data_IF_007354496035
#
_entry.id   IF_007354496035
#
_cell.length_a   1.000
_cell.length_b   1.000
_cell.length_c   1.000
_cell.angle_alpha   90.00
_cell.angle_beta   90.00
_cell.angle_gamma   90.00
#
_symmetry.space_group_name_H-M   'P 1'
#
loop_
_entity.id
_entity.type
_entity.pdbx_description
1 polymer ?
#
# COMPACT_ATOMS: atom_id res chain seq x y z
N UNK A 1 0.98 -23.99 72.91
CA UNK A 1 0.93 -22.57 72.70
C UNK A 1 1.52 -21.84 72.96
N UNK A 2 2.44 -22.31 71.24
CA UNK A 2 3.45 -21.32 70.60
C UNK A 2 3.59 -21.39 69.02
N UNK A 3 2.36 -20.78 68.86
CA UNK A 3 2.32 -20.60 67.32
C UNK A 3 1.91 -18.89 66.52
N UNK A 4 1.40 -18.79 67.99
CA UNK A 4 0.63 -16.89 67.67
C UNK A 4 1.68 -15.77 67.50
N UNK A 5 2.91 -15.80 67.91
CA UNK A 5 3.90 -15.08 67.73
C UNK A 5 4.86 -14.70 66.69
N UNK A 6 4.57 -16.06 65.37
CA UNK A 6 5.30 -16.17 64.23
C UNK A 6 4.38 -15.27 63.06
N UNK A 7 2.86 -15.25 63.46
CA UNK A 7 2.53 -15.66 62.12
C UNK A 7 2.02 -13.55 62.26
N UNK A 8 2.56 -13.44 63.44
CA UNK A 8 2.19 -11.56 63.39
C UNK A 8 3.61 -11.32 62.95
N UNK A 9 4.50 -11.78 62.75
CA UNK A 9 5.67 -11.25 62.39
C UNK A 9 5.61 -11.32 61.35
N UNK A 10 5.25 -12.50 60.62
CA UNK A 10 5.23 -12.61 58.95
C UNK A 10 4.25 -11.56 58.27
N UNK A 11 2.78 -11.71 58.82
CA UNK A 11 2.04 -10.48 58.41
C UNK A 11 2.59 -9.34 58.53
N UNK A 12 3.52 -8.72 59.52
CA UNK A 12 4.16 -7.27 59.22
C UNK A 12 5.26 -7.18 58.25
N UNK A 13 5.96 -8.35 58.10
CA UNK A 13 7.12 -8.30 57.24
C UNK A 13 6.49 -8.56 55.57
N UNK A 14 5.37 -9.08 55.01
CA UNK A 14 4.76 -8.96 54.18
C UNK A 14 4.16 -7.71 53.54
N UNK A 15 3.68 -6.97 55.09
CA UNK A 15 3.36 -5.73 54.50
C UNK A 15 4.08 -4.70 53.96
N UNK A 16 5.52 -4.58 54.83
CA UNK A 16 6.55 -3.97 54.93
C UNK A 16 6.93 -4.12 53.67
N UNK A 17 7.18 -5.59 53.11
CA UNK A 17 8.06 -5.46 51.77
C UNK A 17 6.78 -5.22 50.41
N UNK A 18 5.95 -4.92 50.24
CA UNK A 18 4.51 -4.94 49.65
C UNK A 18 4.55 -2.82 49.34
N UNK A 19 4.49 -2.39 51.02
CA UNK A 19 4.80 -1.00 50.51
C UNK A 19 5.72 -0.53 50.27
N UNK A 20 7.09 -1.36 50.81
CA UNK A 20 8.53 -0.92 50.11
C UNK A 20 8.37 -0.60 48.39
N UNK A 21 7.75 -1.97 48.28
CA UNK A 21 8.39 -2.38 46.64
C UNK A 21 6.83 -1.20 45.95
N UNK A 22 5.83 -0.87 46.45
CA UNK A 22 4.81 0.28 45.64
C UNK A 22 5.31 1.33 45.70
N UNK A 23 6.26 1.62 47.30
CA UNK A 23 6.64 3.13 47.39
C UNK A 23 7.90 3.42 46.57
N UNK A 24 8.74 2.21 46.24
CA UNK A 24 10.02 2.49 45.12
C UNK A 24 10.13 2.50 43.43
N UNK A 25 8.62 1.70 43.76
CA UNK A 25 8.00 1.92 42.01
C UNK A 25 7.54 3.11 41.29
N UNK A 26 6.49 3.98 42.49
CA UNK A 26 5.93 5.01 42.15
C UNK A 26 7.07 5.91 42.40
N UNK A 27 8.28 5.80 43.11
CA UNK A 27 9.48 6.82 42.59
C UNK A 27 10.46 6.67 41.88
N UNK A 28 10.61 5.72 40.98
CA UNK A 28 11.13 5.22 40.05
C UNK A 28 10.45 5.70 39.13
N UNK A 29 9.03 6.05 39.26
CA UNK A 29 8.19 6.18 37.68
C UNK A 29 8.05 8.02 37.80
N UNK A 30 8.48 8.80 39.02
CA UNK A 30 8.27 9.91 39.16
C UNK A 30 9.45 10.79 39.04
N UNK A 31 10.78 10.12 38.65
CA UNK A 31 12.23 10.28 38.54
C UNK A 31 12.56 10.08 37.61
N UNK A 32 11.68 9.45 36.35
CA UNK A 32 11.91 9.06 34.82
C UNK A 32 11.33 10.12 34.25
N UNK A 33 9.82 11.20 34.74
CA UNK A 33 9.56 12.06 33.89
C UNK A 33 9.61 13.05 34.24
N UNK A 34 10.91 13.43 34.71
CA UNK A 34 11.44 14.40 35.18
C UNK A 34 12.97 14.98 34.42
N UNK A 35 13.97 14.08 33.29
CA UNK A 35 14.72 14.89 33.01
C UNK A 35 14.94 13.50 31.80
N UNK A 36 14.20 13.98 30.44
CA UNK A 36 14.69 14.20 29.17
C UNK A 36 13.95 14.95 28.65
N UNK A 37 14.31 16.11 28.76
CA UNK A 37 14.88 17.62 27.95
C UNK A 37 16.11 16.83 27.21
N UNK A 38 15.83 15.56 26.38
CA UNK A 38 16.51 15.06 25.53
C UNK A 38 16.22 16.49 24.33
N UNK A 39 17.54 17.21 23.91
CA UNK A 39 17.38 18.06 22.77
C UNK A 39 17.09 17.14 21.41
N UNK A 40 15.78 17.53 20.85
CA UNK A 40 15.39 16.97 19.93
C UNK A 40 16.31 17.37 18.76
N UNK A 41 16.73 16.67 18.40
CA UNK A 41 17.81 17.06 16.98
C UNK A 41 17.12 17.51 15.98
N UNK A 42 16.55 19.14 15.69
CA UNK A 42 15.70 19.56 14.61
C UNK A 42 16.24 18.67 13.13
N UNK A 43 15.63 17.46 12.82
CA UNK A 43 15.74 16.85 11.60
C UNK A 43 15.34 18.39 10.53
N UNK A 44 16.10 19.39 9.80
CA UNK A 44 16.38 20.18 8.92
C UNK A 44 14.44 19.35 8.25
N UNK A 45 13.93 20.37 8.21
CA UNK A 45 12.38 20.19 7.36
C UNK A 45 12.83 20.72 6.38
N UNK A 46 13.73 20.45 4.72
CA UNK A 46 13.56 21.41 3.59
C UNK A 46 12.30 21.04 2.95
N UNK A 47 11.52 22.32 3.31
CA UNK A 47 10.01 22.42 2.18
C UNK A 47 10.44 23.00 0.83
N UNK A 48 11.25 22.33 -0.22
CA UNK A 48 11.23 22.98 -1.40
C UNK A 48 9.97 23.56 -2.25
N UNK A 49 9.64 24.43 -2.53
CA UNK A 49 8.83 24.71 -3.99
C UNK A 49 8.46 24.05 -4.90
N UNK A 50 7.34 24.49 -5.59
CA UNK A 50 7.03 23.19 -6.81
C UNK A 50 8.54 23.35 -7.71
N UNK A 51 8.82 25.28 -7.80
CA UNK A 51 9.56 25.67 -9.00
C UNK A 51 11.08 24.84 -8.41
N UNK A 52 11.74 24.69 -6.93
CA UNK A 52 12.76 23.85 -7.02
C UNK A 52 13.08 23.15 -7.45
N UNK A 53 12.14 21.93 -6.82
CA UNK A 53 11.99 20.63 -6.90
C UNK A 53 11.88 20.34 -8.11
N UNK A 54 11.16 21.43 -9.42
CA UNK A 54 11.52 21.30 -10.38
C UNK A 54 12.90 21.72 -11.05
N UNK A 55 13.29 22.38 -10.58
CA UNK A 55 15.22 22.46 -11.07
C UNK A 55 15.70 21.33 -10.80
N UNK A 56 15.88 20.53 -9.40
CA UNK A 56 16.95 19.96 -9.36
C UNK A 56 15.98 18.64 -10.04
N UNK A 57 15.15 18.53 -10.11
CA UNK A 57 14.85 16.89 -11.15
C UNK A 57 14.98 17.19 -12.71
N UNK A 58 15.39 18.56 -13.10
CA UNK A 58 15.99 18.93 -14.48
C UNK A 58 17.15 19.18 -14.70
N UNK A 59 17.90 18.25 -13.66
CA UNK A 59 19.85 18.30 -13.87
C UNK A 59 19.84 17.34 -15.07
N UNK A 60 20.74 18.53 -16.16
CA UNK A 60 21.12 17.58 -17.12
C UNK A 60 22.51 17.12 -17.45
N UNK A 61 22.93 16.32 -17.63
CA UNK A 61 24.45 16.04 -17.54
C UNK A 61 24.54 16.07 -19.28
N UNK A 62 25.90 16.72 -19.44
CA UNK A 62 26.27 16.60 -21.10
C UNK A 62 27.46 15.56 -21.52
N UNK A 63 27.55 15.04 -22.54
CA UNK A 63 28.25 13.79 -22.67
C UNK A 63 28.99 14.62 -24.33
N UNK A 64 30.08 14.29 -24.12
CA UNK A 64 31.26 14.51 -25.17
C UNK A 64 30.50 13.51 -26.22
N UNK A 65 30.95 12.52 -25.98
CA UNK A 65 31.22 10.78 -26.51
C UNK A 65 30.32 10.03 -25.58
N UNK A 66 29.21 8.52 -26.74
CA UNK A 66 28.50 8.14 -25.96
C UNK A 66 29.05 6.61 -25.89
N UNK A 67 29.10 5.70 -24.77
CA UNK A 67 29.67 4.55 -24.93
C UNK A 67 28.30 3.95 -25.14
N UNK A 68 28.57 2.87 -25.88
CA UNK A 68 27.43 2.10 -26.13
C UNK A 68 27.93 0.54 -25.00
N UNK A 69 27.08 0.24 -24.57
CA UNK A 69 27.51 -1.68 -23.81
C UNK A 69 26.94 -2.48 -24.84
N UNK A 70 27.63 -3.27 -24.87
CA UNK A 70 27.53 -4.73 -25.99
C UNK A 70 26.95 -5.72 -24.33
N UNK A 71 26.09 -6.53 -24.30
CA UNK A 71 25.62 -6.83 -23.31
C UNK A 71 25.66 -8.32 -23.89
N UNK A 72 26.62 -8.82 -23.37
CA UNK A 72 26.40 -10.56 -23.05
C UNK A 72 25.23 -10.94 -22.16
N UNK A 73 24.74 -11.88 -22.23
CA UNK A 73 23.16 -11.92 -22.08
C UNK A 73 23.26 -12.28 -20.75
N UNK A 74 23.42 -11.55 -19.64
CA UNK A 74 22.91 -11.56 -17.61
C UNK A 74 21.79 -11.91 -17.84
N UNK A 75 21.54 -13.65 -17.96
CA UNK A 75 20.53 -14.23 -17.54
C UNK A 75 19.54 -13.73 -16.52
N UNK A 76 18.82 -12.54 -15.85
CA UNK A 76 18.29 -12.58 -14.97
C UNK A 76 17.04 -11.67 -15.66
N UNK A 77 16.03 -12.45 -16.60
CA UNK A 77 14.63 -11.73 -16.70
C UNK A 77 13.36 -12.85 -16.35
N UNK A 78 13.40 -12.32 -15.08
CA UNK A 78 12.01 -12.70 -14.50
C UNK A 78 11.18 -11.51 -15.39
N UNK A 79 10.12 -12.07 -16.15
CA UNK A 79 9.10 -11.01 -17.13
C UNK A 79 8.84 -9.90 -16.89
N UNK A 80 8.76 -9.62 -15.53
CA UNK A 80 8.07 -8.14 -14.96
C UNK A 80 9.42 -7.06 -14.63
N UNK A 81 10.80 -7.57 -13.63
CA UNK A 81 11.88 -6.86 -13.06
C UNK A 81 12.85 -6.74 -14.33
N UNK A 82 13.44 -6.19 -14.14
CA UNK A 82 14.91 -5.73 -15.09
C UNK A 82 15.91 -4.74 -14.42
N UNK A 83 17.06 -5.74 -14.29
CA UNK A 83 17.88 -5.20 -12.95
C UNK A 83 19.02 -3.55 -14.41
N UNK A 84 19.06 -2.60 -13.63
CA UNK A 84 19.89 -1.88 -13.80
C UNK A 84 21.25 -2.27 -13.94
N UNK A 85 22.05 -2.48 -14.84
CA UNK A 85 23.79 -2.98 -15.09
C UNK A 85 24.78 -2.42 -14.00
N UNK A 86 25.23 -3.19 -13.89
CA UNK A 86 26.20 -3.01 -12.38
C UNK A 86 25.70 -1.83 -11.05
N UNK A 87 24.44 -2.50 -11.07
CA UNK A 87 23.54 -2.02 -9.59
C UNK A 87 22.91 -3.15 -8.95
N UNK A 88 22.65 -2.59 -7.74
CA UNK A 88 21.43 -3.67 -6.76
C UNK A 88 19.90 -2.87 -7.27
N UNK A 89 19.77 -2.11 -8.54
CA UNK A 89 18.50 -1.36 -8.26
C UNK A 89 17.47 -2.47 -10.08
N UNK A 90 16.28 -3.08 -9.25
CA UNK A 90 15.57 -3.61 -10.25
C UNK A 90 14.45 -2.37 -10.43
N UNK A 91 13.84 -2.13 -12.00
CA UNK A 91 12.85 -1.61 -12.52
C UNK A 91 11.80 -2.75 -13.14
N UNK A 92 11.26 -2.72 -12.37
CA UNK A 92 9.38 -3.16 -12.39
C UNK A 92 9.08 -2.22 -13.57
N UNK A 93 8.53 -1.02 -13.22
CA UNK A 93 7.65 -0.25 -14.57
C UNK A 93 8.30 0.64 -14.64
N UNK A 94 7.66 1.56 -16.10
CA UNK A 94 7.88 3.04 -16.42
C UNK A 94 6.75 3.28 -16.85
N UNK A 95 6.03 4.52 -15.82
CA UNK A 95 4.92 5.43 -16.41
C UNK A 95 5.33 6.80 -16.32
N UNK A 96 4.48 6.79 -17.51
CA UNK A 96 4.70 8.54 -17.50
C UNK A 96 3.20 9.48 -17.01
N UNK A 97 3.73 10.32 -16.67
CA UNK A 97 3.04 11.56 -15.71
C UNK A 97 2.73 12.71 -16.11
N UNK A 98 2.07 13.27 -16.40
CA UNK A 98 1.30 14.80 -17.23
C UNK A 98 0.74 15.49 -16.34
N UNK A 99 0.55 15.11 -15.15
CA UNK A 99 -0.12 15.68 -13.73
C UNK A 99 0.57 17.36 -13.46
N UNK A 100 1.72 17.35 -13.95
CA UNK A 100 2.04 18.42 -13.12
C UNK A 100 2.38 19.58 -14.92
N UNK A 101 1.91 20.12 -15.55
CA UNK A 101 2.19 20.38 -16.79
C UNK A 101 2.56 21.87 -16.75
N UNK A 102 3.62 22.80 -17.33
CA UNK A 102 3.83 21.95 -18.55
C UNK A 102 5.09 21.21 -18.70
N UNK A 103 5.26 20.13 -17.33
CA UNK A 103 6.69 19.56 -17.26
C UNK A 103 6.18 17.77 -17.44
N UNK A 104 6.42 16.93 -18.20
CA UNK A 104 6.02 16.04 -17.93
C UNK A 104 7.42 14.85 -17.30
N UNK A 105 6.93 14.18 -16.61
CA UNK A 105 7.63 13.25 -15.92
C UNK A 105 7.60 11.45 -16.56
N UNK A 106 8.81 10.96 -16.59
CA UNK A 106 8.64 9.31 -16.21
C UNK A 106 8.75 9.22 -14.75
N UNK A 107 7.61 8.18 -14.49
CA UNK A 107 7.76 7.58 -12.63
C UNK A 107 8.34 5.81 -12.61
N UNK A 108 9.26 6.04 -12.28
CA UNK A 108 9.99 4.36 -12.59
C UNK A 108 9.79 4.20 -11.16
N UNK A 109 9.05 3.03 -10.96
CA UNK A 109 8.44 1.97 -9.98
C UNK A 109 9.79 0.90 -10.31
N UNK A 110 10.51 1.11 -9.09
CA UNK A 110 11.83 -0.28 -8.50
C UNK A 110 11.97 -0.36 -7.23
N UNK A 111 12.59 -1.75 -7.12
CA UNK A 111 13.31 -1.59 -5.89
C UNK A 111 15.28 -1.97 -5.63
N UNK A 112 15.17 -1.62 -5.02
CA UNK A 112 17.04 -1.20 -4.29
C UNK A 112 17.12 -2.60 -3.18
N UNK A 113 18.21 -3.33 -4.03
CA UNK A 113 18.70 -4.55 -2.34
C UNK A 113 19.35 -3.53 -1.78
N UNK A 114 19.24 -4.10 -0.53
CA UNK A 114 20.12 -3.07 0.63
C UNK A 114 20.10 -1.39 0.75
N UNK A 115 21.48 -0.98 0.81
CA UNK A 115 21.27 0.73 0.56
C UNK A 115 21.87 1.10 -0.40
N UNK A 116 21.86 2.27 -1.02
CA UNK A 116 22.20 2.49 -2.44
C UNK A 116 22.40 4.01 -2.23
N UNK A 117 23.78 4.80 -2.70
CA UNK A 117 24.35 6.44 -2.53
C UNK A 117 24.28 6.31 -3.90
N UNK A 118 24.13 5.51 -4.70
CA UNK A 118 24.93 5.67 -6.60
C UNK A 118 24.00 7.25 -6.68
N UNK A 119 23.97 7.70 -8.24
CA UNK A 119 23.21 7.98 -8.83
C UNK A 119 22.56 7.67 -10.01
N UNK A 120 20.96 7.41 -10.16
CA UNK A 120 20.76 7.19 -11.78
C UNK A 120 21.00 8.14 -12.87
N UNK A 121 21.01 7.91 -13.67
CA UNK A 121 20.72 8.62 -15.12
C UNK A 121 19.37 8.12 -16.20
N UNK A 122 18.07 8.88 -16.69
CA UNK A 122 17.68 8.72 -17.71
C UNK A 122 17.79 9.46 -18.56
N UNK A 123 18.46 8.41 -19.40
CA UNK A 123 19.15 9.06 -20.94
C UNK A 123 17.89 8.70 -22.28
N UNK A 124 17.53 10.15 -22.95
CA UNK A 124 16.91 9.87 -23.93
C UNK A 124 17.41 9.78 -24.72
N UNK A 125 16.97 9.14 -25.96
CA UNK A 125 16.92 8.56 -27.24
C UNK A 125 16.43 9.17 -28.46
N UNK A 126 16.85 10.09 -29.14
CA UNK A 126 15.44 10.84 -30.26
C UNK A 126 16.00 10.03 -31.41
N UNK A 127 14.80 9.45 -32.07
CA UNK A 127 14.63 9.78 -33.53
C UNK A 127 16.01 9.85 -34.84
N UNK A 128 16.39 11.10 -34.15
CA UNK A 128 17.48 12.06 -35.14
C UNK A 128 19.15 11.50 -34.30
N UNK A 129 18.90 10.74 -33.31
CA UNK A 129 20.30 10.67 -32.63
C UNK A 129 20.77 11.05 -31.56
N UNK A 130 20.43 12.24 -31.25
CA UNK A 130 20.48 13.50 -30.10
C UNK A 130 19.92 12.31 -29.03
N UNK A 131 20.82 12.62 -28.19
CA UNK A 131 20.98 12.03 -26.29
C UNK A 131 20.67 12.75 -25.82
N UNK A 132 19.55 12.87 -24.56
CA UNK A 132 19.66 13.43 -23.30
C UNK A 132 19.90 13.20 -22.40
N UNK A 133 20.70 13.36 -21.20
CA UNK A 133 20.54 12.69 -19.80
C UNK A 133 20.63 13.64 -18.67
N UNK A 134 19.68 13.06 -18.14
CA UNK A 134 18.81 13.62 -16.94
C UNK A 134 18.94 13.06 -15.63
N UNK A 135 19.79 13.63 -15.15
CA UNK A 135 19.88 12.89 -13.15
C UNK A 135 18.60 12.65 -12.54
N UNK A 136 18.23 11.45 -12.61
CA UNK A 136 16.73 10.77 -11.76
C UNK A 136 16.51 11.50 -9.95
N UNK A 137 15.51 12.01 -9.95
CA UNK A 137 15.48 11.57 -8.10
C UNK A 137 14.62 10.79 -7.31
N UNK A 138 16.13 10.04 -6.97
CA UNK A 138 15.47 9.03 -6.17
C UNK A 138 14.69 9.17 -4.86
N UNK A 139 13.65 8.40 -4.51
CA UNK A 139 12.48 9.06 -3.41
C UNK A 139 11.97 7.26 -2.71
N UNK A 140 12.76 7.21 -1.87
CA UNK A 140 12.22 6.35 -0.85
C UNK A 140 10.77 5.71 -0.83
N UNK A 141 10.21 4.88 -0.84
CA UNK A 141 8.86 4.50 -0.51
C UNK A 141 8.75 3.74 0.47
N UNK A 142 9.66 3.14 1.52
CA UNK A 142 9.53 2.79 2.42
C UNK A 142 10.04 3.65 3.78
N UNK A 143 9.43 3.70 4.86
CA UNK A 143 9.84 4.47 5.62
C UNK A 143 10.94 4.02 7.02
N UNK A 144 12.14 4.19 7.17
CA UNK A 144 13.03 3.45 7.92
C UNK A 144 12.48 3.52 9.24
N UNK A 145 11.10 3.94 9.94
CA UNK A 145 10.25 4.11 11.38
C UNK A 145 9.44 2.65 11.15
N UNK A 146 9.40 1.79 9.52
CA UNK A 146 8.94 1.12 9.93
C UNK A 146 9.47 -0.48 10.25
N UNK A 147 10.29 -0.11 9.82
CA UNK A 147 11.55 -1.44 10.11
C UNK A 147 12.75 -1.49 10.39
N UNK A 148 13.04 -1.08 12.11
CA UNK A 148 14.40 0.28 12.03
C UNK A 148 15.53 -0.85 12.36
N UNK A 149 15.20 -2.28 12.74
CA UNK A 149 16.12 -3.21 12.27
C UNK A 149 16.59 -4.18 11.49
N UNK A 150 16.24 -3.08 10.12
CA UNK A 150 16.57 -3.58 8.85
C UNK A 150 18.29 -3.53 8.27
N UNK A 151 18.59 -4.67 8.20
CA UNK A 151 20.18 -4.81 8.26
C UNK A 151 20.92 -4.94 6.80
N UNK A 152 19.68 -3.49 5.99
CA UNK A 152 19.92 -3.77 4.20
C UNK A 152 20.39 -4.81 3.40
N UNK A 153 19.23 -6.03 3.91
CA UNK A 153 19.12 -7.27 3.51
C UNK A 153 18.51 -7.29 2.30
N UNK A 154 16.91 -6.26 2.64
CA UNK A 154 15.73 -6.53 1.72
C UNK A 154 16.33 -5.73 0.24
N UNK A 155 15.03 -5.98 -0.61
CA UNK A 155 14.54 -5.46 -1.92
C UNK A 155 13.69 -3.75 -1.29
N UNK A 156 13.92 -2.83 -0.87
CA UNK A 156 13.76 -1.62 -0.60
C UNK A 156 13.04 -0.98 -1.83
N UNK A 157 11.36 -1.14 -2.03
CA UNK A 157 10.70 0.01 -3.03
C UNK A 157 11.26 1.46 -3.03
N UNK A 158 11.37 1.55 -4.28
CA UNK A 158 11.80 2.99 -4.45
C UNK A 158 11.20 3.44 -5.72
N UNK A 159 11.12 5.03 -5.63
CA UNK A 159 10.09 5.53 -6.56
C UNK A 159 11.58 6.54 -7.15
N UNK A 160 11.70 6.15 -8.78
CA UNK A 160 12.42 7.43 -9.58
C UNK A 160 11.78 7.99 -10.35
N UNK A 161 12.12 9.51 -10.37
CA UNK A 161 11.14 10.31 -11.37
C UNK A 161 12.41 11.05 -12.19
N UNK A 162 12.29 10.67 -13.66
CA UNK A 162 12.82 11.77 -14.49
C UNK A 162 11.98 12.68 -15.25
N UNK A 163 12.38 13.85 -15.01
CA UNK A 163 11.88 14.56 -15.99
C UNK A 163 12.44 14.28 -17.70
N UNK A 164 11.10 14.29 -18.71
CA UNK A 164 11.34 14.43 -19.71
C UNK A 164 11.44 16.01 -20.58
N UNK A 165 12.93 15.75 -21.70
CA UNK A 165 13.39 17.05 -21.96
C UNK A 165 12.19 17.69 -22.84
N UNK A 166 12.39 18.78 -23.30
CA UNK A 166 11.22 19.73 -23.70
C UNK A 166 11.20 18.88 -25.25
N UNK A 167 12.27 18.70 -25.57
CA UNK A 167 12.64 18.08 -27.36
C UNK A 167 11.78 16.90 -27.54
N UNK A 168 11.88 16.03 -25.98
CA UNK A 168 10.68 14.42 -26.25
C UNK A 168 9.59 14.97 -25.37
N UNK A 169 8.71 15.67 -25.59
CA UNK A 169 7.69 16.36 -24.84
C UNK A 169 6.51 16.21 -25.78
N UNK A 170 6.58 16.04 -27.14
CA UNK A 170 5.36 15.66 -28.29
C UNK A 170 5.55 14.33 -28.08
N UNK A 171 6.58 13.40 -27.80
CA UNK A 171 7.05 11.93 -28.29
C UNK A 171 5.98 11.55 -27.41
N UNK A 172 4.64 10.33 -28.05
CA UNK A 172 4.04 9.92 -27.16
C UNK A 172 4.37 8.72 -25.92
N UNK A 173 5.32 8.39 -26.52
CA UNK A 173 6.35 6.91 -25.58
C UNK A 173 7.71 7.09 -26.00
N UNK A 174 8.63 7.69 -25.29
CA UNK A 174 10.18 8.14 -25.58
C UNK A 174 10.67 6.76 -25.23
N UNK A 175 11.79 6.12 -25.70
CA UNK A 175 12.48 5.01 -25.65
C UNK A 175 13.29 5.86 -24.65
N UNK A 176 13.29 4.76 -23.25
CA UNK A 176 14.79 5.26 -22.49
C UNK A 176 15.46 3.95 -21.93
N UNK A 177 16.55 4.72 -21.20
CA UNK A 177 17.27 3.91 -20.90
C UNK A 177 17.85 4.40 -19.67
N UNK A 178 18.36 3.73 -18.52
CA UNK A 178 18.86 3.51 -17.15
C UNK A 178 20.28 3.39 -16.96
N UNK A 179 21.06 4.45 -16.19
CA UNK A 179 22.78 3.63 -16.07
C UNK A 179 22.65 4.22 -14.89
N UNK A 180 23.71 3.59 -14.15
CA UNK A 180 24.39 4.75 -12.82
C UNK A 180 25.45 5.30 -13.18
N UNK A 181 25.86 5.26 -14.39
CA UNK A 181 26.88 6.12 -15.35
C UNK A 181 26.55 7.08 -16.15
N UNK A 182 26.46 7.85 -16.31
CA UNK A 182 25.92 9.41 -17.07
C UNK A 182 26.77 8.39 -18.31
N UNK A 183 26.17 8.63 -19.71
CA UNK A 183 27.06 8.60 -20.89
C UNK A 183 27.11 7.54 -21.70
N UNK A 184 26.73 6.35 -20.69
CA UNK A 184 27.11 5.02 -20.95
C UNK A 184 25.73 4.25 -21.24
N UNK A 185 24.99 4.39 -22.57
CA UNK A 185 23.88 3.52 -23.22
C UNK A 185 23.68 2.15 -22.74
N UNK A 186 22.58 1.92 -21.67
CA UNK A 186 22.82 0.58 -21.94
C UNK A 186 21.66 -0.18 -22.94
N UNK A 187 22.17 -1.74 -23.50
CA UNK A 187 21.81 -2.17 -24.51
C UNK A 187 20.21 -2.16 -24.10
N UNK A 188 19.88 -2.45 -22.99
CA UNK A 188 18.36 -2.19 -22.77
C UNK A 188 17.13 -1.24 -22.55
N UNK A 189 16.64 -0.86 -23.49
CA UNK A 189 15.43 -0.21 -23.42
C UNK A 189 14.32 -0.20 -22.63
N UNK A 190 13.99 0.43 -21.97
CA UNK A 190 12.62 0.39 -20.80
C UNK A 190 11.07 0.78 -21.96
N UNK A 191 10.29 -0.07 -21.84
CA UNK A 191 8.98 0.63 -22.50
C UNK A 191 8.42 1.89 -21.43
N UNK A 192 7.73 2.80 -21.94
CA UNK A 192 7.16 3.68 -21.04
C UNK A 192 5.82 3.58 -20.94
N UNK A 193 5.19 3.14 -20.36
CA UNK A 193 3.25 2.90 -19.78
C UNK A 193 3.03 4.21 -19.96
N UNK A 194 1.67 4.20 -20.69
CA UNK A 194 0.46 5.65 -21.06
C UNK A 194 -0.79 4.95 -20.46
N UNK A 195 -0.95 5.71 -19.90
CA UNK A 195 -2.35 5.87 -19.58
C UNK A 195 -3.52 6.24 -20.41
N UNK A 196 -3.61 5.36 -21.53
CA UNK A 196 -4.32 5.60 -22.61
C UNK A 196 -6.25 5.54 -22.53
N UNK A 197 -6.29 5.93 -20.98
CA UNK A 197 -7.73 5.03 -20.93
C UNK A 197 -8.45 6.75 -20.49
N UNK A 198 -9.40 6.92 -21.51
CA UNK A 198 -10.04 8.02 -22.27
C UNK A 198 -11.75 8.23 -21.08
N UNK A 199 -11.74 7.35 -20.27
CA UNK A 199 -12.82 6.94 -19.63
C UNK A 199 -12.12 7.49 -17.84
N UNK A 200 -13.01 8.32 -17.82
CA UNK A 200 -12.23 8.96 -16.59
C UNK A 200 -13.22 8.40 -15.34
N UNK A 201 -12.55 7.54 -14.46
CA UNK A 201 -13.58 6.69 -13.29
C UNK A 201 -13.44 7.67 -12.20
N UNK A 202 -14.26 7.07 -11.30
CA UNK A 202 -14.57 8.06 -9.94
C UNK A 202 -13.47 7.38 -9.22
N UNK A 203 -13.82 5.71 -8.85
CA UNK A 203 -13.08 5.05 -8.09
C UNK A 203 -12.45 3.58 -8.37
N UNK A 204 -11.35 3.43 -8.47
CA UNK A 204 -10.42 2.45 -8.43
C UNK A 204 -10.18 1.47 -7.21
N UNK A 205 -10.31 0.38 -6.99
CA UNK A 205 -9.96 -0.59 -5.87
C UNK A 205 -8.62 -1.45 -6.25
N UNK A 206 -7.28 -0.76 -5.22
CA UNK A 206 -5.98 -1.81 -5.68
C UNK A 206 -6.48 -2.93 -4.45
N UNK A 207 -6.00 -3.99 -5.27
CA UNK A 207 -6.09 -5.37 -4.27
C UNK A 207 -4.75 -5.58 -4.46
N UNK A 208 -3.97 -5.91 -3.27
CA UNK A 208 -2.52 -6.25 -3.34
C UNK A 208 -2.36 -7.93 -3.65
N UNK A 209 -1.44 -8.24 -4.28
CA UNK A 209 -0.82 -9.54 -4.38
C UNK A 209 -2.00 -10.82 -3.82
N UNK A 210 -3.00 -11.29 -4.33
CA UNK A 210 -3.58 -12.27 -3.40
C UNK A 210 -2.64 -13.77 -3.02
N UNK A 211 -2.31 -14.42 -1.98
CA UNK A 211 -1.73 -15.22 -1.90
C UNK A 211 -3.12 -16.25 -0.38
N UNK A 212 -3.64 -17.09 -1.24
CA UNK A 212 -4.52 -18.10 -0.53
C UNK A 212 -4.56 -19.52 -1.51
N UNK A 213 -4.13 -19.99 0.08
CA UNK A 213 -4.17 -21.53 -1.01
C UNK A 213 -5.64 -22.56 -0.65
N UNK A 214 -6.52 -22.02 0.18
CA UNK A 214 -7.45 -21.96 0.35
C UNK A 214 -8.70 -21.51 -0.76
N UNK A 215 -9.41 -22.54 -1.17
CA UNK A 215 -10.41 -21.46 -1.71
C UNK A 215 -11.26 -20.88 -0.82
N UNK A 216 -11.47 -19.60 -1.56
CA UNK A 216 -12.33 -17.97 -1.24
C UNK A 216 -13.14 -17.77 -2.04
N UNK A 217 -13.28 -18.40 -3.10
CA UNK A 217 -14.19 -18.35 -3.85
C UNK A 217 -15.60 -17.18 -3.52
N UNK A 218 -16.84 -17.97 -2.64
CA UNK A 218 -17.67 -17.49 -1.97
C UNK A 218 -17.42 -15.88 -1.65
N UNK A 219 -16.15 -15.75 -0.24
CA UNK A 219 -16.37 -15.20 -0.12
C UNK A 219 -15.75 -13.82 -0.41
N UNK A 220 -14.86 -14.04 -1.85
CA UNK A 220 -14.44 -12.76 -2.77
C UNK A 220 -15.52 -12.62 -3.67
N UNK A 221 -16.51 -13.28 -3.78
CA UNK A 221 -17.94 -12.60 -4.97
C UNK A 221 -18.51 -12.01 -4.10
N UNK A 222 -19.08 -12.33 -2.42
CA UNK A 222 -19.25 -11.52 -1.81
C UNK A 222 -18.96 -9.56 -1.50
N UNK A 223 -17.00 -9.88 -1.23
CA UNK A 223 -16.40 -8.67 -1.17
C UNK A 223 -16.45 -7.87 -2.18
N UNK A 224 -16.69 -8.38 -3.96
CA UNK A 224 -16.97 -8.06 -5.13
C UNK A 224 -18.02 -6.87 -5.36
N UNK A 225 -19.32 -7.74 -4.68
CA UNK A 225 -20.47 -7.01 -4.80
C UNK A 225 -21.11 -6.27 -4.01
N UNK A 226 -20.04 -6.21 -2.97
CA UNK A 226 -20.26 -5.18 -1.68
C UNK A 226 -19.94 -4.04 -2.17
N UNK A 227 -18.50 -4.08 -2.49
CA UNK A 227 -17.86 -2.70 -3.18
C UNK A 227 -18.23 -2.23 -4.32
N UNK A 228 -18.81 -2.65 -5.54
CA UNK A 228 -19.42 -2.18 -6.40
C UNK A 228 -21.06 -1.57 -6.16
N UNK A 229 -21.64 -2.10 -4.94
CA UNK A 229 -22.92 -1.53 -4.25
C UNK A 229 -22.63 -0.46 -3.75
N UNK A 230 -20.99 -0.35 -3.10
CA UNK A 230 -20.34 1.08 -2.52
C UNK A 230 -20.05 2.30 -2.92
N UNK A 231 -19.91 1.93 -4.39
CA UNK A 231 -19.72 2.82 -5.96
C UNK A 231 -17.94 2.48 -6.51
N UNK A 232 -17.65 1.26 -6.36
CA UNK A 232 -16.38 0.59 -6.84
C UNK A 232 -16.57 0.31 -8.55
N UNK A 233 -16.04 1.23 -8.97
CA UNK A 233 -16.11 1.25 -11.04
C UNK A 233 -14.89 -0.05 -11.31
N UNK A 234 -13.77 0.24 -10.68
CA UNK A 234 -12.83 -0.68 -11.37
C UNK A 234 -11.98 -1.42 -10.15
N UNK A 235 -11.62 -2.72 -10.68
CA UNK A 235 -10.76 -3.68 -9.53
C UNK A 235 -9.62 -3.58 -10.43
N UNK A 236 -8.59 -3.26 -9.87
CA UNK A 236 -7.41 -3.87 -10.25
C UNK A 236 -6.90 -4.78 -9.59
N UNK A 237 -6.55 -5.90 -9.58
CA UNK A 237 -6.36 -7.19 -8.59
C UNK A 237 -4.98 -7.90 -8.93
N UNK A 238 -4.23 -8.06 -8.29
CA UNK A 238 -2.77 -8.58 -8.09
C UNK A 238 -2.50 -10.31 -7.96
N UNK A 239 -2.57 -10.91 -8.94
CA UNK A 239 -2.63 -12.53 -8.57
C UNK A 239 -1.46 -13.08 -8.30
N UNK A 240 -1.01 -13.55 -7.09
CA UNK A 240 0.14 -14.58 -6.29
C UNK A 240 -0.57 -15.49 -6.38
N UNK A 241 -0.08 -16.51 -5.52
CA UNK A 241 -0.28 -18.02 -5.41
C UNK A 241 -1.98 -18.22 -4.65
N UNK A 242 -2.76 -18.23 -5.40
CA UNK A 242 -4.23 -18.55 -5.19
C UNK A 242 -4.97 -19.69 -5.66
N UNK A 243 -5.67 -20.25 -4.88
CA UNK A 243 -6.35 -21.56 -5.16
C UNK A 243 -7.30 -21.42 -6.50
N UNK A 244 -7.26 -22.54 -7.61
CA UNK A 244 -7.46 -22.30 -8.64
C UNK A 244 -9.40 -22.09 -8.92
N UNK A 245 -10.11 -22.06 -8.24
CA UNK A 245 -11.57 -21.97 -8.41
C UNK A 245 -11.80 -20.18 -7.92
N UNK A 246 -11.05 -19.89 -7.17
CA UNK A 246 -10.14 -17.76 -7.17
C UNK A 246 -10.23 -17.30 -8.12
N UNK A 247 -9.23 -18.59 -8.74
CA UNK A 247 -9.25 -17.82 -10.22
C UNK A 247 -10.18 -18.11 -11.23
N UNK A 248 -10.71 -19.20 -11.20
CA UNK A 248 -11.73 -19.17 -11.94
C UNK A 248 -12.65 -18.39 -12.09
N UNK A 249 -13.21 -17.93 -10.99
CA UNK A 249 -14.27 -16.74 -10.44
C UNK A 249 -13.65 -15.34 -10.98
N UNK A 250 -12.29 -15.30 -10.80
CA UNK A 250 -11.42 -13.93 -11.28
C UNK A 250 -11.70 -14.06 -12.73
N UNK A 251 -11.59 -14.97 -13.04
CA UNK A 251 -11.17 -15.34 -14.75
C UNK A 251 -12.91 -14.52 -14.97
N UNK A 252 -13.83 -15.07 -14.59
CA UNK A 252 -15.22 -15.04 -14.91
C UNK A 252 -15.62 -13.73 -14.44
N UNK A 253 -15.18 -12.91 -13.87
CA UNK A 253 -15.61 -11.23 -13.68
C UNK A 253 -14.89 -10.60 -14.91
N UNK A 254 -13.52 -11.04 -14.99
CA UNK A 254 -12.55 -10.65 -15.89
C UNK A 254 -13.56 -10.45 -17.40
N UNK A 255 -14.12 -11.94 -17.93
CA UNK A 255 -14.82 -11.94 -18.91
C UNK A 255 -16.32 -11.42 -19.40
N UNK A 256 -16.58 -11.47 -17.98
CA UNK A 256 -18.34 -10.86 -17.82
C UNK A 256 -18.33 -9.30 -17.62
N UNK A 257 -17.34 -8.53 -17.60
CA UNK A 257 -17.13 -7.46 -17.17
C UNK A 257 -15.69 -6.90 -17.29
N UNK A 258 -15.51 -6.95 -18.46
CA UNK A 258 -13.60 -6.77 -19.33
C UNK A 258 -13.16 -5.13 -19.03
N UNK A 259 -14.12 -4.33 -18.79
CA UNK A 259 -14.20 -2.87 -18.62
C UNK A 259 -13.84 -2.48 -17.43
N UNK A 260 -14.58 -3.48 -16.62
CA UNK A 260 -14.45 -3.17 -14.75
C UNK A 260 -13.43 -4.01 -13.96
N UNK A 261 -12.49 -4.70 -14.41
CA UNK A 261 -11.26 -5.70 -14.09
C UNK A 261 -9.91 -5.66 -14.82
N UNK A 262 -8.97 -5.63 -13.89
CA UNK A 262 -7.45 -5.80 -14.55
C UNK A 262 -7.11 -6.75 -13.54
N UNK A 263 -7.22 -7.96 -14.43
CA UNK A 263 -6.17 -9.30 -13.48
C UNK A 263 -4.60 -8.97 -13.82
N UNK A 264 -3.81 -9.04 -13.24
CA UNK A 264 -2.34 -9.02 -13.64
C UNK A 264 -1.56 -9.84 -12.51
N UNK A 265 -0.53 -10.80 -13.09
CA UNK A 265 0.34 -11.70 -12.21
C UNK A 265 1.45 -10.96 -11.68
N UNK A 266 1.72 -11.15 -10.19
CA UNK A 266 2.61 -10.22 -9.75
C UNK A 266 3.82 -11.14 -9.04
N UNK A 267 4.67 -11.01 -10.15
CA UNK A 267 6.53 -11.67 -9.81
C UNK A 267 7.60 -11.09 -9.12
N UNK A 268 7.87 -11.94 -8.45
CA UNK A 268 8.94 -11.38 -7.34
C UNK A 268 10.30 -11.46 -8.13
N UNK A 269 10.88 -10.35 -7.40
CA UNK A 269 12.43 -10.48 -7.98
C UNK A 269 13.44 -11.65 -7.85
N UNK A 270 13.16 -12.51 -6.59
CA UNK A 270 14.07 -14.01 -6.21
C UNK A 270 12.66 -14.96 -6.50
N UNK A 271 13.39 -16.22 -7.16
CA UNK A 271 12.45 -17.45 -7.10
C UNK A 271 12.49 -17.65 -5.40
N UNK A 272 11.72 -17.95 -4.59
CA UNK A 272 11.30 -18.34 -3.23
C UNK A 272 13.02 -18.96 -2.39
N UNK A 273 13.82 -19.51 -3.32
CA UNK A 273 15.17 -20.02 -2.87
C UNK A 273 15.91 -19.19 -2.10
N UNK A 274 15.97 -17.61 -1.84
CA UNK A 274 16.84 -16.85 -1.23
C UNK A 274 16.19 -16.11 -0.50
N UNK A 275 14.36 -16.61 -0.50
CA UNK A 275 14.02 -15.29 0.87
C UNK A 275 14.27 -16.18 2.36
N UNK A 276 15.11 -15.30 2.88
CA UNK A 276 15.24 -15.53 4.55
C UNK A 276 14.40 -16.97 4.89
N UNK A 277 14.81 -17.38 5.90
CA UNK A 277 14.58 -19.10 6.32
C UNK A 277 13.13 -18.32 7.64
N UNK A 278 13.55 -17.31 7.64
CA UNK A 278 12.98 -16.77 8.80
C UNK A 278 11.56 -15.65 8.44
N UNK A 279 10.66 -16.16 8.99
CA UNK A 279 9.10 -15.76 8.81
C UNK A 279 9.12 -14.32 8.70
N UNK A 280 9.72 -13.30 9.87
CA UNK A 280 9.14 -12.03 10.17
C UNK A 280 10.05 -11.27 9.04
N UNK A 281 11.37 -11.74 8.48
CA UNK A 281 11.98 -11.13 7.22
C UNK A 281 11.29 -11.34 5.88
N UNK A 282 10.42 -12.43 6.06
CA UNK A 282 9.51 -13.11 4.71
C UNK A 282 8.44 -11.84 4.85
N UNK A 283 7.93 -12.38 5.95
CA UNK A 283 6.58 -10.83 6.41
C UNK A 283 6.92 -9.59 5.63
N UNK A 284 8.34 -8.87 5.95
CA UNK A 284 8.89 -7.60 5.93
C UNK A 284 8.41 -7.86 4.43
N UNK A 285 9.97 -8.40 3.41
CA UNK A 285 9.72 -8.29 2.06
C UNK A 285 8.67 -8.18 1.44
N UNK A 286 7.78 -9.36 2.01
CA UNK A 286 6.52 -9.48 1.67
C UNK A 286 5.30 -8.34 1.33
N UNK A 287 5.70 -7.18 2.34
CA UNK A 287 4.90 -5.76 2.92
C UNK A 287 5.83 -4.92 1.69
N UNK A 288 7.02 -4.86 1.12
CA UNK A 288 7.65 -4.11 0.41
C UNK A 288 7.29 -4.55 -1.02
N UNK A 289 7.21 -5.75 -1.06
CA UNK A 289 6.26 -6.04 -2.69
C UNK A 289 5.14 -5.45 -2.90
N UNK A 290 4.13 -5.66 -1.73
CA UNK A 290 2.66 -4.93 -1.40
C UNK A 290 2.84 -3.66 -2.26
N UNK A 291 4.02 -2.91 -1.59
CA UNK A 291 3.78 -1.49 -1.79
C UNK A 291 4.21 -1.30 -3.92
N UNK A 292 4.74 -2.03 -3.93
CA UNK A 292 5.32 -2.00 -5.73
C UNK A 292 4.28 -2.01 -6.44
N UNK A 293 3.04 -3.06 -5.85
CA UNK A 293 1.74 -3.23 -6.43
C UNK A 293 0.81 -2.19 -6.52
N UNK A 294 0.88 -1.65 -5.10
CA UNK A 294 -0.27 -0.22 -4.73
C UNK A 294 0.57 1.04 -6.24
N UNK A 295 1.29 1.22 -6.09
CA UNK A 295 1.93 1.99 -6.84
C UNK A 295 1.68 1.74 -8.08
N UNK A 296 2.24 0.76 -8.61
CA UNK A 296 1.85 0.08 -10.13
C UNK A 296 0.37 0.40 -10.43
N UNK A 297 -0.46 -0.53 -9.21
CA UNK A 297 -2.34 -0.13 -9.90
C UNK A 297 -2.40 1.57 -9.41
N UNK A 298 -2.05 2.60 -9.13
CA UNK A 298 -1.91 3.96 -8.85
C UNK A 298 -1.66 4.33 -10.37
N UNK A 299 -0.40 4.34 -11.04
CA UNK A 299 -0.06 5.18 -11.73
C UNK A 299 -0.13 4.17 -13.36
N UNK A 300 -0.83 3.17 -13.52
CA UNK A 300 -2.12 2.37 -14.53
C UNK A 300 -3.23 2.95 -14.34
N UNK A 301 -3.84 3.89 -13.47
CA UNK A 301 -4.96 4.42 -13.65
C UNK A 301 -5.27 5.57 -12.87
N UNK A 302 -3.76 6.13 -13.30
CA UNK A 302 -4.60 7.69 -12.71
C UNK A 302 -5.84 8.81 -13.62
N UNK A 303 -6.42 8.31 -14.46
CA UNK A 303 -7.53 8.66 -15.15
C UNK A 303 -8.30 8.46 -13.81
N UNK A 304 -8.22 7.38 -12.85
CA UNK A 304 -9.51 7.58 -11.69
C UNK A 304 -9.35 8.90 -10.82
N UNK A 305 -10.59 9.52 -10.24
CA UNK A 305 -10.49 10.45 -9.09
C UNK A 305 -9.92 9.76 -8.02
N UNK A 306 -10.15 8.21 -7.64
CA UNK A 306 -9.73 8.19 -6.45
C UNK A 306 -9.00 6.64 -6.43
N UNK A 307 -8.05 6.16 -6.09
CA UNK A 307 -7.41 4.93 -5.87
C UNK A 307 -7.91 4.87 -4.27
N UNK A 308 -8.41 3.42 -4.31
CA UNK A 308 -8.34 2.67 -2.80
C UNK A 308 -7.61 1.62 -2.90
N UNK A 309 -6.80 1.30 -2.01
CA UNK A 309 -5.97 0.27 -1.32
C UNK A 309 -6.59 -0.54 -0.53
N UNK A 310 -7.14 -1.80 -0.99
CA UNK A 310 -8.25 -2.20 -0.07
C UNK A 310 -8.44 -3.50 -0.09
N UNK A 311 -7.77 -4.09 0.95
CA UNK A 311 -7.60 -5.83 1.33
C UNK A 311 -9.29 -6.76 1.17
N UNK A 312 -9.08 -7.61 0.94
CA UNK A 312 -10.64 -8.41 0.75
C UNK A 312 -11.05 -8.77 1.97
N UNK A 313 -10.57 -8.62 2.57
CA UNK A 313 -11.43 -8.48 4.54
C UNK A 313 -11.61 -7.16 4.99
N UNK A 314 -11.66 -6.33 4.15
CA UNK A 314 -12.39 -4.60 4.44
C UNK A 314 -13.44 -4.63 3.94
N UNK A 315 -14.13 -3.27 4.00
CA UNK A 315 -15.29 -2.79 3.73
C UNK A 315 -15.41 -1.03 4.38
N UNK A 316 -15.13 -0.27 3.44
CA UNK A 316 -15.49 1.19 3.58
C UNK A 316 -16.52 1.44 3.96
N UNK A 317 -17.25 1.48 4.70
CA UNK A 317 -19.01 1.72 5.01
C UNK A 317 -19.23 2.95 5.31
N UNK A 318 -19.90 4.27 4.63
CA UNK A 318 -20.32 4.75 4.85
C UNK A 318 -21.81 5.09 5.61
N UNK A 319 -21.75 5.70 6.76
CA UNK A 319 -23.33 5.67 7.83
C UNK A 319 -23.82 6.63 7.54
N UNK A 320 -23.94 7.99 7.58
CA UNK A 320 -24.07 8.99 6.78
C UNK A 320 -24.91 9.08 5.37
N UNK A 321 -24.09 8.51 4.92
CA UNK A 321 -24.29 8.57 3.22
C UNK A 321 -24.63 6.74 2.87
N UNK A 322 -25.19 6.73 1.42
CA UNK A 322 -25.20 5.23 0.63
C UNK A 322 -24.10 4.96 0.03
N UNK A 323 -23.26 6.05 -0.54
CA UNK A 323 -22.41 5.69 -1.56
C UNK A 323 -20.84 6.17 -1.60
N UNK A 324 -20.01 5.80 -1.63
CA UNK A 324 -18.47 6.18 -1.35
C UNK A 324 -18.85 8.05 -2.35
N UNK A 325 -19.50 8.30 -3.58
CA UNK A 325 -19.47 9.18 -3.94
C UNK A 325 -19.67 10.34 -3.29
N UNK A 326 -20.82 10.11 -2.43
CA UNK A 326 -22.19 11.15 -1.55
C UNK A 326 -20.70 11.57 -0.37
N UNK A 327 -20.37 10.17 0.23
CA UNK A 327 -19.40 10.52 1.30
C UNK A 327 -17.86 11.21 0.64
N UNK A 328 -17.51 11.18 -0.14
CA UNK A 328 -15.75 12.18 -0.35
C UNK A 328 -16.46 13.88 -1.14
N UNK A 329 -17.62 14.01 -1.08
CA UNK A 329 -18.22 14.64 -1.69
C UNK A 329 -17.60 16.30 -1.28
N UNK A 330 -16.78 16.98 -1.91
CA UNK A 330 -16.38 18.45 -1.70
C UNK A 330 -14.88 18.26 -0.90
N UNK A 331 -14.46 16.92 -0.80
CA UNK A 331 -13.25 17.24 0.37
C UNK A 331 -12.14 16.69 -1.06
N UNK A 332 -11.42 17.75 -1.67
CA UNK A 332 -10.90 17.86 -3.22
C UNK A 332 -9.03 18.29 -2.62
N UNK A 333 -9.06 18.94 -1.62
CA UNK A 333 -7.74 19.90 -0.99
C UNK A 333 -6.56 18.83 -0.14
N UNK A 334 -6.81 17.51 0.12
CA UNK A 334 -6.50 16.70 0.40
C UNK A 334 -5.37 15.31 -0.36
N UNK A 335 -4.22 14.92 0.21
CA UNK A 335 -4.15 13.84 -0.29
C UNK A 335 -4.44 12.40 -0.38
N UNK A 336 -5.38 12.20 0.84
CA UNK A 336 -6.04 10.74 1.42
C UNK A 336 -7.14 11.18 2.48
N UNK A 337 -8.52 10.61 1.83
CA UNK A 337 -9.29 10.83 2.60
C UNK A 337 -9.78 9.67 3.37
N UNK A 338 -9.39 9.76 4.89
CA UNK A 338 -8.82 8.27 5.32
C UNK A 338 -9.77 8.08 6.86
N UNK A 339 -10.08 6.58 6.58
CA UNK A 339 -11.39 6.25 7.73
C UNK A 339 -10.99 5.46 8.45
N UNK A 340 -11.01 5.32 9.90
CA UNK A 340 -10.91 4.18 10.97
C UNK A 340 -11.38 3.18 10.84
N UNK A 341 -10.28 2.42 11.20
CA UNK A 341 -11.01 0.92 11.33
C UNK A 341 -11.59 0.55 12.64
N UNK A 342 -12.32 -1.12 12.34
CA UNK A 342 -13.15 -1.75 13.54
C UNK A 342 -12.92 -2.94 13.33
N UNK A 343 -12.14 -3.78 14.03
CA UNK A 343 -12.28 -5.22 13.97
C UNK A 343 -13.58 -5.88 14.08
N UNK A 344 -13.96 -7.12 13.54
CA UNK A 344 -15.08 -7.70 13.82
C UNK A 344 -14.76 -9.45 13.43
N UNK A 345 -14.18 -9.82 14.37
CA UNK A 345 -13.62 -10.91 14.77
C UNK A 345 -14.54 -12.28 14.64
N UNK A 346 -14.38 -13.10 13.38
CA UNK A 346 -15.53 -13.92 12.68
C UNK A 346 -14.38 -15.57 13.20
N UNK A 347 -15.15 -16.51 13.92
CA UNK A 347 -15.28 -17.89 13.30
C UNK A 347 -15.34 -18.11 11.53
N UNK A 348 -14.51 -18.88 11.49
CA UNK A 348 -14.79 -19.68 9.65
C UNK A 348 -15.07 -17.94 8.80
N UNK A 349 -14.28 -17.52 8.58
CA UNK A 349 -14.50 -15.97 7.69
C UNK A 349 -14.73 -16.61 6.26
N UNK A 350 -13.54 -17.97 5.75
CA UNK A 350 -13.65 -17.79 4.28
C UNK A 350 -14.34 -19.20 3.76
N UNK A 351 -14.86 -19.69 5.44
CA UNK A 351 -15.00 -21.51 4.70
C UNK A 351 -16.26 -21.69 4.69
N UNK A 352 -17.60 -20.49 5.50
CA UNK A 352 -18.82 -20.44 5.33
C UNK A 352 -19.37 -20.32 4.15
N UNK A 353 -20.36 -21.15 3.86
CA UNK A 353 -21.48 -20.15 2.88
C UNK A 353 -22.78 -19.70 2.75
N UNK A 354 -22.23 -18.94 4.33
CA UNK A 354 -23.53 -17.49 5.20
C UNK A 354 -22.77 -16.51 4.43
N UNK A 355 -23.66 -15.21 4.05
CA UNK A 355 -23.42 -14.40 3.93
C UNK A 355 -22.64 -13.56 5.18
N UNK A 356 -21.42 -13.45 4.95
CA UNK A 356 -20.29 -13.15 5.98
C UNK A 356 -20.71 -11.60 6.69
N UNK A 357 -20.81 -10.59 5.71
CA UNK A 357 -20.72 -9.12 6.23
C UNK A 357 -21.74 -9.44 6.98
N UNK A 358 -23.34 -9.59 7.02
CA UNK A 358 -24.67 -9.43 7.34
C UNK A 358 -25.02 -10.21 8.63
N UNK A 359 -24.28 -11.38 8.82
CA UNK A 359 -24.16 -12.52 9.97
C UNK A 359 -23.18 -11.65 11.09
N UNK A 360 -22.12 -11.49 11.06
CA UNK A 360 -20.98 -11.03 11.98
C UNK A 360 -21.19 -9.40 12.37
N UNK A 361 -22.06 -9.12 13.07
CA UNK A 361 -22.52 -7.66 13.37
C UNK A 361 -22.32 -7.39 15.10
N UNK A 362 -21.09 -8.51 15.71
CA UNK A 362 -20.10 -8.11 16.51
C UNK A 362 -18.96 -7.38 16.24
N UNK A 363 -18.57 -6.07 16.82
CA UNK A 363 -17.31 -5.34 16.36
C UNK A 363 -16.50 -5.53 17.50
N UNK A 364 -15.14 -5.48 17.90
CA UNK A 364 -14.63 -5.08 19.24
C UNK A 364 -14.92 -3.77 19.56
N UNK A 365 -14.88 -3.19 21.09
CA UNK A 365 -15.73 -1.97 20.82
C UNK A 365 -14.66 -0.90 21.21
N UNK A 366 -13.18 -1.23 21.14
CA UNK A 366 -11.96 -0.16 21.00
C UNK A 366 -11.91 -0.27 19.56
N UNK A 367 -11.70 1.09 18.98
CA UNK A 367 -11.58 1.35 17.85
C UNK A 367 -10.31 1.68 17.58
N UNK A 368 -9.25 1.35 16.05
CA UNK A 368 -8.21 1.94 16.07
C UNK A 368 -7.64 3.50 16.40
N UNK A 369 -6.50 4.15 16.49
CA UNK A 369 -5.86 4.97 16.54
C UNK A 369 -6.30 5.89 15.70
N UNK A 370 -6.27 7.13 15.05
CA UNK A 370 -6.23 8.02 14.44
C UNK A 370 -4.88 7.60 13.79
N UNK A 371 -5.48 6.86 12.12
CA UNK A 371 -4.34 7.18 10.99
C UNK A 371 -3.70 5.18 11.56
N UNK A 372 -3.86 4.69 12.26
CA UNK A 372 -3.59 2.98 12.81
C UNK A 372 -4.38 2.05 11.36
N UNK A 373 -3.71 1.44 10.92
CA UNK A 373 -4.71 0.56 9.98
C UNK A 373 -6.07 1.52 8.93
N UNK A 374 -5.55 2.04 8.81
CA UNK A 374 -6.90 3.37 7.94
C UNK A 374 -6.86 2.70 6.76
N UNK A 375 -8.02 2.38 6.08
CA UNK A 375 -7.90 2.87 4.08
C UNK A 375 -8.20 4.27 3.77
N UNK A 376 -7.83 4.60 2.51
CA UNK A 376 -8.01 5.88 2.21
C UNK A 376 -9.09 5.89 1.17
N UNK A 377 -9.70 7.11 0.83
CA UNK A 377 -9.85 7.18 -1.08
C UNK A 377 -9.03 8.38 -1.23
N UNK A 378 -7.43 7.88 -2.05
CA UNK A 378 -6.11 8.85 -2.38
C UNK A 378 -6.92 9.29 -3.82
N UNK A 379 -7.08 10.83 -3.70
CA UNK A 379 -7.26 11.07 -4.66
C UNK A 379 -5.95 11.20 -5.88
N UNK A 380 -6.03 10.72 -6.93
CA UNK A 380 -5.06 10.85 -7.59
C UNK A 380 -4.28 11.97 -8.34
N UNK A 381 -5.16 13.16 -8.83
CA UNK A 381 -4.46 14.60 -8.93
C UNK A 381 -3.08 14.60 -7.89
N UNK A 382 -3.23 13.98 -6.31
CA UNK A 382 -2.76 15.37 -5.16
C UNK A 382 -1.75 14.00 -4.52
N UNK A 383 -1.80 12.66 -5.03
CA UNK A 383 -0.80 11.41 -4.65
C UNK A 383 0.29 11.51 -5.58
N UNK A 384 1.60 11.15 -5.21
CA UNK A 384 3.37 11.30 -6.16
C UNK A 384 2.74 9.89 -5.63
N UNK A 385 2.83 9.38 -4.66
CA UNK A 385 3.10 7.90 -4.41
C UNK A 385 2.15 7.00 -2.91
N UNK A 386 1.81 6.49 -3.42
CA UNK A 386 0.77 5.40 -2.36
C UNK A 386 1.42 4.37 -1.46
N UNK A 387 0.52 4.13 0.16
CA UNK A 387 0.98 3.41 0.97
C UNK A 387 -0.42 2.51 0.60
N UNK A 388 -0.67 1.24 1.76
CA UNK A 388 -1.60 0.61 1.68
C UNK A 388 -3.15 1.62 2.69
N UNK A 389 -2.71 2.09 3.35
CA UNK A 389 -2.84 3.13 4.38
C UNK A 389 -3.76 4.51 3.62
N UNK A 390 -2.93 5.16 3.03
CA UNK A 390 -2.89 6.62 2.15
C UNK A 390 -1.61 6.97 1.72
N UNK A 391 -1.83 8.19 1.34
CA UNK A 391 -1.10 8.62 0.21
C UNK A 391 0.77 9.08 1.21
N UNK A 392 1.45 8.47 0.46
CA UNK A 392 3.04 8.36 1.14
C UNK A 392 3.79 9.88 0.90
N UNK A 393 3.88 10.24 -0.66
CA UNK A 393 4.36 11.45 -0.56
C UNK A 393 3.57 12.24 -1.60
N UNK A 394 3.50 13.57 -1.43
CA UNK A 394 2.64 14.54 -2.40
C UNK A 394 3.31 15.05 -3.41
N UNK A 395 2.38 14.94 -4.20
CA UNK A 395 2.61 15.56 -6.02
C UNK A 395 2.77 16.97 -6.06
N UNK A 396 2.36 17.61 -4.90
CA UNK A 396 2.43 19.54 -5.14
C UNK A 396 2.34 19.93 -3.29
N UNK A 397 3.17 20.66 -3.33
CA UNK A 397 3.23 21.65 -2.41
C UNK A 397 2.18 22.00 -1.82
N UNK A 398 1.30 22.67 -0.70
CA UNK A 398 0.42 22.91 0.08
C UNK A 398 -1.37 22.19 -0.04
N UNK A 399 -1.19 21.32 -0.42
CA UNK A 399 -2.08 19.90 -0.03
C UNK A 399 -2.23 19.67 1.09
N UNK A 400 -2.90 19.50 1.92
CA UNK A 400 -3.20 18.80 2.74
C UNK A 400 -3.03 16.72 2.77
N UNK A 401 -2.30 16.92 3.79
CA UNK A 401 -1.74 15.05 4.01
C UNK A 401 -2.97 14.12 4.10
N UNK A 402 -3.86 14.43 4.83
CA UNK A 402 -5.22 13.35 5.58
C UNK A 402 -5.96 14.10 5.90
N UNK A 403 -7.31 13.72 5.31
CA UNK A 403 -8.48 14.33 6.18
C UNK A 403 -9.17 12.87 7.00
N UNK A 404 -9.16 12.69 7.93
CA UNK A 404 -9.90 11.46 8.84
C UNK A 404 -11.41 11.92 9.08
N UNK A 405 -12.11 10.81 8.20
CA UNK A 405 -13.61 11.07 8.61
C UNK A 405 -13.81 11.03 10.56
N UNK A 406 -14.80 11.42 10.49
CA UNK A 406 -15.36 11.09 12.07
C UNK A 406 -16.61 9.78 11.96
N UNK A 407 -15.78 9.00 13.17
CA UNK A 407 -16.51 7.67 12.98
C UNK A 407 -17.85 7.36 13.13
N UNK A 408 -18.53 8.79 13.17
CA UNK A 408 -19.78 8.65 13.04
C UNK A 408 -20.72 9.06 11.23
N UNK A 409 -19.70 8.96 10.30
CA UNK A 409 -19.72 9.89 8.85
C UNK A 409 -19.20 8.03 8.10
N UNK A 410 -18.35 7.45 8.27
CA UNK A 410 -17.98 6.64 7.67
C UNK A 410 -16.80 5.73 8.83
N UNK A 411 -16.91 3.96 8.60
CA UNK A 411 -16.03 3.49 9.49
C UNK A 411 -15.29 2.16 8.01
N UNK A 412 -14.12 1.61 8.93
CA UNK A 412 -13.67 0.85 7.84
C UNK A 412 -14.04 -0.41 8.76
N UNK A 413 -15.04 -1.37 8.34
CA UNK A 413 -14.94 -2.71 8.37
C UNK A 413 -14.11 -3.75 8.26
N UNK A 414 -13.31 -4.33 9.36
CA UNK A 414 -12.22 -5.36 8.83
C UNK A 414 -12.68 -6.57 9.60
N UNK A 415 -13.15 -7.47 8.70
CA UNK A 415 -12.83 -9.05 8.77
C UNK A 415 -12.08 -9.90 8.83
N UNK A 416 -11.71 -10.62 10.45
CA UNK A 416 -10.53 -11.29 10.28
C UNK A 416 -11.25 -12.60 11.72
N UNK A 417 -10.28 -13.46 11.33
CA UNK A 417 -10.42 -14.56 12.23
C UNK A 417 -9.99 -13.66 13.72
N UNK A 418 -8.54 -13.58 13.55
CA UNK A 418 -8.41 -13.09 15.00
C UNK A 418 -6.89 -11.98 14.27
N UNK A 419 -6.59 -11.29 15.75
CA UNK A 419 -5.41 -10.42 15.62
C UNK A 419 -4.44 -11.54 16.47
N UNK A 420 -2.97 -11.39 15.91
CA UNK A 420 -2.05 -11.71 16.45
C UNK A 420 -1.24 -10.87 17.53
N UNK A 421 -1.41 -10.89 18.90
CA UNK A 421 -0.87 -10.42 19.77
C UNK A 421 0.70 -10.69 20.42
N UNK A 422 1.41 -11.24 19.28
CA UNK A 422 2.98 -11.90 19.47
C UNK A 422 3.50 -10.74 18.49
N UNK A 423 2.98 -10.82 17.22
CA UNK A 423 3.65 -10.31 16.33
C UNK A 423 3.23 -8.91 16.34
N UNK A 424 1.94 -8.35 16.74
CA UNK A 424 1.29 -6.87 17.22
C UNK A 424 0.69 -6.53 18.07
N UNK A 425 1.41 -6.18 19.01
CA UNK A 425 1.11 -6.06 20.56
C UNK A 425 -0.41 -4.77 20.82
N UNK A 426 -0.29 -4.04 20.05
CA UNK A 426 -1.26 -3.77 19.98
C UNK A 426 -3.21 -4.68 19.62
N UNK A 427 -2.88 -5.67 19.45
CA UNK A 427 -3.52 -6.65 19.66
C UNK A 427 -4.23 -6.84 20.37
N UNK A 428 -3.47 -6.71 21.77
CA UNK A 428 -4.17 -7.62 22.77
C UNK A 428 -5.26 -6.75 23.32
N UNK A 429 -5.04 -5.31 23.12
CA UNK A 429 -6.32 -4.11 23.35
C UNK A 429 -7.41 -4.27 22.80
N UNK A 430 -7.63 -5.10 21.10
CA UNK A 430 -8.94 -5.55 20.95
C UNK A 430 -9.29 -6.29 21.29
N UNK A 431 -8.55 -7.47 21.22
CA UNK A 431 -9.39 -8.87 21.79
C UNK A 431 -9.80 -8.85 23.39
N UNK A 432 -8.83 -7.98 23.90
CA UNK A 432 -9.42 -7.57 25.06
C UNK A 432 -10.75 -7.00 25.44
N UNK A 433 -10.92 -5.74 23.93
CA UNK A 433 -12.25 -5.33 24.44
C UNK A 433 -13.47 -5.81 24.03
N UNK A 434 -14.68 -5.31 25.11
CA UNK A 434 -16.18 -5.71 25.43
C UNK A 434 -16.48 -5.23 23.55
N UNK A 435 -17.52 -7.26 23.13
CA UNK A 435 -18.10 -6.70 21.98
C UNK A 435 -19.06 -5.73 21.94
N UNK A 436 -19.55 -4.97 20.58
CA UNK A 436 -20.21 -3.91 20.35
C UNK A 436 -21.00 -4.21 19.15
N UNK A 437 -22.54 -4.66 19.58
CA UNK A 437 -23.29 -4.86 18.19
C UNK A 437 -23.38 -3.66 17.22
N UNK A 438 -23.03 -3.79 15.87
CA UNK A 438 -22.90 -2.77 15.02
C UNK A 438 -23.44 -3.19 13.49
N UNK A 439 -24.81 -2.75 13.36
CA UNK A 439 -25.96 -3.43 12.56
C UNK A 439 -25.69 -2.11 11.56
N UNK A 440 -24.75 -1.16 11.39
CA UNK A 440 -24.26 -0.49 10.24
C UNK A 440 -24.64 -0.51 8.88
N UNK A 441 -23.48 -2.40 8.46
CA UNK A 441 -23.73 -2.97 7.42
C UNK A 441 -25.56 -3.13 6.82
N UNK A 442 -26.07 -3.32 7.80
CA UNK A 442 -27.14 -4.36 7.26
C UNK A 442 -28.40 -3.18 6.57
N UNK A 443 -28.22 -1.77 6.39
CA UNK A 443 -28.81 -1.09 5.78
C UNK A 443 -28.90 -1.18 4.16
N UNK A 444 -27.70 -2.35 3.59
CA UNK A 444 -27.29 -2.65 2.24
C UNK A 444 -27.80 -4.01 1.75
N UNK A 445 -29.02 -4.40 2.84
CA UNK A 445 -28.99 -6.19 2.60
C UNK A 445 -29.69 -6.29 1.87
N UNK A 446 -30.80 -5.75 1.80
CA UNK A 446 -31.73 -5.89 0.80
C UNK A 446 -31.32 -5.70 -0.77
N UNK A 447 -30.70 -4.53 -1.38
CA UNK A 447 -30.08 -4.61 -2.57
C UNK A 447 -28.70 -5.03 -3.07
N UNK A 448 -27.70 -5.89 -1.86
CA UNK A 448 -26.81 -6.75 -2.09
C UNK A 448 -27.57 -8.19 -2.49
N UNK A 449 -28.43 -8.28 -1.76
CA UNK A 449 -29.00 -9.72 -1.93
C UNK A 449 -29.58 -9.64 -3.07
N UNK A 450 -30.26 -9.26 -3.38
CA UNK A 450 -30.93 -8.85 -5.48
C UNK A 450 -30.15 -9.01 -6.33
N UNK A 451 -28.54 -8.26 -6.16
CA UNK A 451 -27.35 -8.23 -6.79
C UNK A 451 -26.74 -9.80 -6.23
N UNK A 452 -26.67 -9.97 -5.61
CA UNK A 452 -25.97 -11.77 -5.37
C UNK A 452 -25.95 -12.37 -5.86
N UNK A 453 -28.05 -12.53 -5.58
CA UNK A 453 -28.45 -14.02 -6.40
C UNK A 453 -28.39 -14.04 -7.60
N UNK A 454 -28.61 -12.96 -8.39
CA UNK A 454 -28.43 -12.71 -9.68
C UNK A 454 -27.14 -13.52 -10.18
N UNK A 455 -25.91 -12.97 -9.67
CA UNK A 455 -24.80 -13.15 -10.04
C UNK A 455 -24.50 -14.35 -9.40
N UNK A 456 -24.81 -15.07 -8.28
CA UNK A 456 -24.66 -16.22 -8.04
C UNK A 456 -25.73 -17.56 -8.90
N UNK A 457 -26.37 -16.82 -9.97
CA UNK A 457 -27.36 -18.22 -10.70
C UNK A 457 -26.65 -17.96 -12.14
N UNK A 458 -25.64 -16.63 -12.61
CA UNK A 458 -25.02 -16.84 -13.82
C UNK A 458 -23.46 -17.56 -13.25
N UNK A 459 -22.72 -17.42 -12.07
CA UNK A 459 -21.84 -18.30 -11.95
C UNK A 459 -22.18 -20.15 -11.69
N UNK A 460 -23.42 -20.47 -11.36
CA UNK A 460 -24.11 -21.59 -11.26
C UNK A 460 -23.99 -21.85 -13.11
N UNK A 461 -24.86 -21.01 -13.82
CA UNK A 461 -25.24 -21.31 -14.69
C UNK A 461 -24.02 -21.63 -16.28
N UNK A 462 -22.79 -21.16 -15.68
CA UNK A 462 -21.34 -21.10 -16.61
C UNK A 462 -20.87 -22.23 -15.76
N UNK A 463 -21.18 -22.88 -14.85
CA UNK A 463 -20.49 -23.87 -14.27
C UNK A 463 -19.08 -23.46 -13.52
N UNK A 464 -18.77 -22.33 -13.25
CA UNK A 464 -17.55 -21.76 -12.88
C UNK A 464 -16.78 -22.79 -11.27
N UNK A 465 -17.95 -22.24 -10.79
CA UNK A 465 -18.52 -23.04 -9.13
C UNK A 465 -19.22 -24.29 -9.26
#
# INVERSE_FOLDING_TARGET
MILKPYWTLFFVLTIFIFVYYNVFMVLDVSNRDATSSSGLSVTNIVAYSLKKRVELDSEEYFCDKIEKSVDESDGYSGKSWRRIRDSEVYVYSVNMDRRLEPYIYLRIIAMIKGSWNGTIYCQFLSTHGHIKVIKSTVTPIWFTEWDKEDKNVYYNPTFISCRVPHIFSSENAPKIFLSTKPCEISSQAFHVYLTNDTEIRNFTVCVKPMNFQADISNYLVQWIEMNKLLGAEYFHIFLGNINENTRKILKWYKSTSPNMFKLENFELIDSFQYLPTDLIRKTWQRRRYEIISYNECFYKNLNSKYIIPLDIDEIILPKTADTWRNLVHNLHNYASLSIRNVYFFTEDTYTSNKSVFFNYIYRTGKMNQIGENTKSFIPTKNALTVFNHYSLHLLRPGIRKNYFFPFEDAQLNHYKESCDAVIFPECSTYLSSPKVVDKTIVKFRNKFNENYKNVLKKISYNKIL
#
